data_IF_115007310440
#
_entry.id   IF_115007310440
#
_cell.length_a   1.000
_cell.length_b   1.000
_cell.length_c   1.000
_cell.angle_alpha   90.00
_cell.angle_beta   90.00
_cell.angle_gamma   90.00
#
_symmetry.space_group_name_H-M   'P 1'
#
loop_
_entity.id
_entity.type
_entity.pdbx_description
1 polymer ?
#
# COMPACT_ATOMS: atom_id res chain seq x y z
N UNK A 1 -27.10 34.71 -49.81
CA UNK A 1 -28.00 33.87 -48.77
C UNK A 1 -28.19 32.49 -49.15
N UNK A 2 -28.04 31.40 -48.47
CA UNK A 2 -28.83 29.98 -49.15
C UNK A 2 -27.21 29.62 -49.70
N UNK A 3 -26.62 28.89 -48.70
CA UNK A 3 -25.34 27.66 -48.59
C UNK A 3 -26.25 26.23 -48.78
N UNK A 4 -26.17 25.27 -49.72
CA UNK A 4 -26.19 23.94 -49.69
C UNK A 4 -25.75 22.84 -48.66
N UNK A 5 -26.26 22.34 -47.52
CA UNK A 5 -25.77 21.52 -46.52
C UNK A 5 -25.52 19.76 -47.42
N UNK A 6 -24.28 19.75 -47.61
CA UNK A 6 -23.51 18.45 -47.87
C UNK A 6 -23.52 17.52 -47.32
N UNK A 7 -24.31 16.61 -46.92
CA UNK A 7 -24.46 15.43 -46.12
C UNK A 7 -22.84 14.52 -46.72
N UNK A 8 -22.24 14.26 -45.70
CA UNK A 8 -20.96 13.32 -45.67
C UNK A 8 -21.11 11.60 -45.38
N UNK A 9 -22.03 11.32 -45.69
CA UNK A 9 -22.53 10.30 -45.55
C UNK A 9 -23.02 9.37 -47.12
N UNK A 10 -21.86 8.39 -47.54
CA UNK A 10 -21.93 7.51 -48.63
C UNK A 10 -20.61 7.09 -49.05
N UNK A 11 -19.81 6.50 -48.12
CA UNK A 11 -17.98 5.64 -48.51
C UNK A 11 -18.66 4.48 -47.39
N UNK A 12 -18.89 3.35 -47.90
CA UNK A 12 -17.98 1.98 -47.57
C UNK A 12 -19.26 1.06 -47.69
N UNK A 13 -19.58 0.56 -49.22
CA UNK A 13 -20.23 -0.72 -49.11
C UNK A 13 -19.64 -0.99 -50.75
N UNK A 14 -18.55 -1.90 -50.66
CA UNK A 14 -18.13 -2.43 -51.82
C UNK A 14 -17.47 -3.53 -51.01
N UNK A 15 -18.45 -4.75 -51.11
CA UNK A 15 -17.74 -6.18 -50.44
C UNK A 15 -16.53 -6.79 -50.96
N UNK A 16 -15.25 -6.94 -50.48
CA UNK A 16 -14.01 -7.23 -50.45
C UNK A 16 -13.99 -8.70 -49.78
N UNK A 17 -14.49 -10.00 -50.28
CA UNK A 17 -14.47 -11.48 -50.30
C UNK A 17 -12.59 -11.41 -49.62
N UNK A 18 -12.29 -11.29 -49.12
CA UNK A 18 -10.80 -10.98 -48.13
C UNK A 18 -11.25 -12.91 -47.30
N UNK A 19 -10.19 -13.50 -47.96
CA UNK A 19 -9.98 -14.92 -48.01
C UNK A 19 -8.79 -14.08 -46.58
N UNK A 20 -9.64 -15.36 -45.39
CA UNK A 20 -8.97 -15.08 -44.09
C UNK A 20 -7.12 -16.00 -43.91
N UNK A 21 -6.64 -15.23 -44.74
CA UNK A 21 -5.32 -15.05 -44.19
C UNK A 21 -5.54 -14.59 -42.22
N UNK A 22 -5.35 -15.70 -41.52
CA UNK A 22 -5.47 -15.42 -40.03
C UNK A 22 -4.47 -14.86 -39.58
N UNK A 23 -4.22 -13.74 -40.07
CA UNK A 23 -3.59 -12.62 -39.04
C UNK A 23 -3.94 -12.68 -37.71
N UNK A 24 -3.74 -13.61 -36.79
CA UNK A 24 -4.16 -13.02 -35.56
C UNK A 24 -4.46 -11.68 -35.20
N UNK A 25 -5.13 -11.30 -34.87
CA UNK A 25 -5.43 -9.80 -34.44
C UNK A 25 -4.46 -9.60 -33.04
N UNK A 26 -4.64 -10.61 -32.53
CA UNK A 26 -3.79 -10.50 -31.26
C UNK A 26 -1.74 -10.64 -31.54
N UNK A 27 -1.69 -11.26 -32.52
CA UNK A 27 -0.15 -10.71 -32.46
C UNK A 27 0.18 -9.46 -33.07
N UNK A 28 -1.03 -8.52 -34.42
CA UNK A 28 -0.64 -7.21 -34.62
C UNK A 28 -0.54 -6.41 -33.27
N UNK A 29 -2.03 -6.48 -32.94
CA UNK A 29 -1.82 -5.99 -31.37
C UNK A 29 -0.64 -5.92 -30.25
N UNK A 30 0.51 -7.05 -30.10
CA UNK A 30 1.15 -7.14 -29.40
C UNK A 30 1.97 -6.57 -29.89
N UNK A 31 2.47 -6.49 -31.35
CA UNK A 31 3.56 -6.20 -32.25
C UNK A 31 3.34 -4.15 -31.64
N UNK A 32 2.18 -3.46 -31.70
CA UNK A 32 1.71 -2.42 -31.59
C UNK A 32 2.12 -1.86 -29.92
N UNK A 33 1.50 -2.90 -28.94
CA UNK A 33 1.58 -2.81 -27.70
C UNK A 33 3.51 -2.66 -27.33
N UNK A 34 4.30 -3.47 -27.67
CA UNK A 34 5.85 -3.91 -27.65
C UNK A 34 6.36 -2.56 -28.32
N UNK A 35 5.79 -1.76 -29.80
CA UNK A 35 6.32 -0.63 -30.19
C UNK A 35 6.00 0.57 -29.10
N UNK A 36 4.34 0.96 -28.97
CA UNK A 36 4.43 1.88 -28.16
C UNK A 36 5.41 1.81 -26.66
N UNK A 37 6.08 0.39 -26.72
CA UNK A 37 6.40 0.64 -25.30
C UNK A 37 8.16 1.15 -25.62
N UNK A 38 8.59 0.47 -26.06
CA UNK A 38 9.98 0.23 -26.34
C UNK A 38 10.62 1.33 -27.35
N UNK A 39 9.41 2.41 -27.98
CA UNK A 39 9.73 3.26 -28.59
C UNK A 39 9.09 4.76 -28.13
N UNK A 40 8.20 4.00 -27.99
CA UNK A 40 7.24 5.66 -27.18
C UNK A 40 7.53 5.49 -26.15
N UNK A 41 7.34 5.05 -25.16
CA UNK A 41 7.82 4.93 -23.75
C UNK A 41 9.32 5.27 -23.54
N UNK A 42 9.88 4.02 -23.78
CA UNK A 42 11.20 3.75 -23.04
C UNK A 42 11.99 5.00 -24.06
N UNK A 43 12.37 5.40 -24.86
CA UNK A 43 12.71 6.35 -25.75
C UNK A 43 12.29 7.80 -25.86
N UNK A 44 11.08 7.44 -25.93
CA UNK A 44 10.18 9.03 -26.02
C UNK A 44 9.71 9.61 -27.23
N UNK A 45 10.25 9.01 -28.24
CA UNK A 45 9.82 9.15 -29.75
C UNK A 45 8.57 9.25 -30.30
N UNK A 46 8.38 10.78 -30.96
CA UNK A 46 6.92 11.23 -31.31
C UNK A 46 5.97 11.83 -30.22
N UNK A 47 6.79 11.78 -29.14
CA UNK A 47 6.22 12.54 -27.87
C UNK A 47 5.47 13.90 -28.18
N UNK A 48 4.63 14.54 -27.90
CA UNK A 48 3.37 15.79 -27.74
C UNK A 48 3.60 16.25 -25.97
N UNK A 49 4.14 15.46 -25.16
CA UNK A 49 3.76 16.29 -23.70
C UNK A 49 5.05 15.68 -23.21
N UNK A 50 5.49 16.65 -22.29
CA UNK A 50 6.97 16.54 -21.03
C UNK A 50 6.16 16.47 -19.56
N UNK A 51 6.62 15.75 -19.02
CA UNK A 51 5.83 15.40 -17.66
C UNK A 51 7.20 15.17 -16.80
N UNK A 52 7.06 16.33 -16.06
CA UNK A 52 8.08 16.64 -14.67
C UNK A 52 7.49 15.94 -13.22
N UNK A 53 8.05 14.77 -12.91
CA UNK A 53 7.37 14.39 -11.68
C UNK A 53 9.47 13.59 -10.86
N UNK A 54 9.01 14.33 -9.77
CA UNK A 54 10.08 14.59 -9.06
C UNK A 54 10.92 15.49 -9.76
N UNK A 55 12.70 14.29 -9.80
CA UNK A 55 13.55 15.30 -10.55
C UNK A 55 14.04 14.16 -12.05
N UNK A 56 12.68 13.93 -12.30
CA UNK A 56 12.64 13.37 -13.74
C UNK A 56 11.60 13.94 -14.88
N UNK A 57 12.43 13.94 -15.91
CA UNK A 57 11.86 14.66 -17.06
C UNK A 57 11.42 13.12 -18.61
N UNK A 58 9.87 12.99 -18.25
CA UNK A 58 9.40 12.24 -19.66
C UNK A 58 8.85 12.95 -20.53
N UNK A 59 9.49 12.42 -21.61
CA UNK A 59 8.47 12.33 -23.13
C UNK A 59 7.48 11.70 -23.53
N UNK A 60 6.39 11.68 -23.46
CA UNK A 60 5.46 11.12 -23.09
C UNK A 60 4.36 11.38 -24.46
N UNK A 61 3.18 10.62 -24.48
CA UNK A 61 1.82 11.02 -25.36
C UNK A 61 0.80 11.28 -24.99
N UNK A 62 0.19 11.99 -25.00
CA UNK A 62 -1.48 12.60 -24.48
C UNK A 62 -2.46 11.51 -24.40
N UNK A 63 -2.04 11.02 -25.72
CA UNK A 63 -3.20 10.07 -26.01
C UNK A 63 -3.22 8.37 -24.64
N UNK A 64 -2.19 8.63 -24.82
CA UNK A 64 -1.33 7.47 -23.85
C UNK A 64 -1.90 7.83 -22.20
N UNK A 65 -1.40 9.04 -21.87
CA UNK A 65 -1.35 9.49 -20.29
C UNK A 65 -3.29 9.68 -20.44
N UNK A 66 -4.19 9.95 -21.45
CA UNK A 66 -5.07 10.26 -20.80
C UNK A 66 -5.77 9.41 -20.50
N UNK A 67 -5.58 7.78 -20.65
CA UNK A 67 -6.26 6.43 -19.80
C UNK A 67 -6.15 6.80 -18.43
N UNK A 68 -5.27 7.63 -17.48
CA UNK A 68 -5.37 8.07 -16.71
C UNK A 68 -6.50 9.92 -16.09
N UNK A 69 -7.30 9.06 -15.24
CA UNK A 69 -8.25 9.90 -15.12
C UNK A 69 -7.47 11.60 -14.35
N UNK A 70 -6.34 11.23 -13.51
CA UNK A 70 -5.54 12.00 -13.59
C UNK A 70 -4.22 12.61 -14.01
N UNK A 71 -4.21 12.39 -14.99
CA UNK A 71 -3.65 13.06 -15.94
C UNK A 71 -4.07 13.57 -17.05
N UNK A 72 -5.24 13.32 -17.41
CA UNK A 72 -6.06 13.77 -18.08
C UNK A 72 -6.92 14.97 -17.75
N UNK A 73 -6.84 15.33 -16.21
CA UNK A 73 -7.53 16.59 -15.34
C UNK A 73 -6.24 17.08 -15.36
N UNK A 74 -4.98 17.04 -15.47
CA UNK A 74 -3.62 17.66 -15.47
C UNK A 74 -3.43 18.17 -17.03
N UNK A 75 -3.57 17.48 -17.95
CA UNK A 75 -3.42 17.37 -19.37
C UNK A 75 -4.25 18.57 -19.27
N UNK A 76 -6.29 18.77 -19.44
CA UNK A 76 -7.28 19.43 -19.33
C UNK A 76 -6.87 21.29 -18.81
N UNK A 77 -6.15 21.39 -17.71
CA UNK A 77 -6.15 22.69 -16.59
C UNK A 77 -4.79 23.11 -17.20
N UNK A 78 -4.03 22.16 -17.68
CA UNK A 78 -2.72 23.06 -18.03
C UNK A 78 -2.89 24.22 -19.09
N UNK A 79 -2.08 25.37 -18.81
CA UNK A 79 -2.19 26.35 -19.50
C UNK A 79 -1.95 25.92 -21.38
N UNK A 80 -2.55 26.09 -22.41
CA UNK A 80 -2.04 25.84 -23.76
C UNK A 80 -1.41 26.26 -24.20
N UNK A 81 -0.14 25.59 -24.50
CA UNK A 81 0.92 26.65 -24.88
C UNK A 81 0.76 26.38 -26.38
N UNK A 82 1.23 27.68 -26.92
CA UNK A 82 1.42 27.91 -28.63
C UNK A 82 1.48 26.56 -29.30
N UNK A 83 0.66 26.89 -30.54
CA UNK A 83 1.33 26.43 -31.63
C UNK A 83 2.72 26.16 -31.73
N UNK A 84 3.22 24.48 -31.99
CA UNK A 84 4.27 23.94 -32.20
C UNK A 84 5.35 23.72 -30.91
N UNK A 85 5.20 23.85 -29.61
CA UNK A 85 5.50 23.79 -28.43
C UNK A 85 4.59 22.14 -27.69
N UNK A 86 5.74 21.55 -27.47
CA UNK A 86 5.23 20.52 -26.54
C UNK A 86 4.53 21.10 -25.14
N UNK A 87 3.76 20.03 -24.54
CA UNK A 87 2.89 20.60 -23.72
C UNK A 87 3.75 20.33 -22.20
N UNK A 88 4.01 20.73 -21.41
CA UNK A 88 4.76 20.59 -20.06
C UNK A 88 3.61 20.62 -19.22
N UNK A 89 4.04 19.38 -18.08
CA UNK A 89 2.83 19.24 -16.81
C UNK A 89 3.84 18.28 -15.86
N UNK A 90 3.40 18.89 -14.89
CA UNK A 90 4.05 19.06 -13.47
C UNK A 90 3.21 17.79 -12.28
N UNK A 91 3.47 17.33 -12.16
CA UNK A 91 2.98 15.74 -10.76
C UNK A 91 3.71 16.31 -9.70
N UNK A 92 2.50 16.97 -8.79
CA UNK A 92 2.68 17.27 -7.44
C UNK A 92 2.98 16.16 -6.66
N UNK A 93 4.28 15.38 -5.86
CA UNK A 93 4.50 13.93 -5.45
C UNK A 93 5.27 14.38 -4.30
N UNK A 94 5.63 15.35 -4.03
CA UNK A 94 6.82 16.01 -2.44
C UNK A 94 6.05 15.91 -1.34
N UNK A 95 4.80 15.35 -1.10
CA UNK A 95 3.98 15.13 -0.15
C UNK A 95 3.76 14.08 0.15
N UNK A 96 3.97 13.03 -1.23
CA UNK A 96 3.68 11.59 -1.07
C UNK A 96 4.80 10.59 -1.06
N UNK A 97 5.26 10.60 0.07
CA UNK A 97 6.36 9.89 0.02
C UNK A 97 6.62 7.88 -0.59
N UNK A 98 5.41 7.91 -0.49
CA UNK A 98 5.31 6.26 -0.96
C UNK A 98 5.23 6.26 -2.37
N UNK A 99 5.08 7.44 -2.81
CA UNK A 99 5.18 7.24 -4.61
C UNK A 99 6.44 7.99 -4.86
N UNK A 100 7.17 6.73 -4.92
CA UNK A 100 8.53 6.76 -5.25
C UNK A 100 8.98 6.70 -7.03
N UNK A 101 9.83 7.07 -7.46
CA UNK A 101 10.36 7.46 -8.92
C UNK A 101 10.04 6.18 -9.53
N UNK A 102 10.29 5.04 -8.46
CA UNK A 102 10.53 3.69 -9.72
C UNK A 102 9.16 3.48 -9.85
N UNK A 103 8.20 3.29 -8.60
CA UNK A 103 6.90 2.89 -8.79
C UNK A 103 6.15 3.93 -9.80
N UNK A 104 6.51 4.74 -9.97
CA UNK A 104 5.56 5.63 -10.56
C UNK A 104 6.25 5.79 -11.92
N UNK A 105 7.29 5.04 -12.10
CA UNK A 105 8.13 5.06 -13.60
C UNK A 105 6.96 3.73 -14.28
N UNK A 106 6.86 2.79 -13.18
CA UNK A 106 6.50 1.32 -13.64
C UNK A 106 5.30 1.55 -14.01
N UNK A 107 4.00 2.39 -12.95
CA UNK A 107 3.08 2.83 -13.35
C UNK A 107 2.84 3.54 -15.14
N UNK A 108 3.27 4.39 -15.38
CA UNK A 108 3.40 5.43 -16.39
C UNK A 108 3.73 4.49 -17.05
N UNK A 109 5.01 3.22 -17.47
CA UNK A 109 4.59 2.24 -18.65
C UNK A 109 4.01 1.31 -18.34
N UNK A 110 2.62 1.44 -17.67
CA UNK A 110 1.75 0.02 -17.85
C UNK A 110 1.05 1.03 -18.48
N UNK A 111 0.83 2.41 -18.30
CA UNK A 111 -0.09 2.81 -19.37
C UNK A 111 -0.27 2.51 -21.14
N UNK A 112 1.28 2.22 -21.31
CA UNK A 112 1.72 1.88 -22.99
C UNK A 112 1.97 0.43 -22.89
N UNK A 113 1.86 -0.61 -21.88
CA UNK A 113 2.14 -1.92 -22.00
C UNK A 113 2.08 -2.74 -20.18
N UNK A 114 1.37 -3.95 -20.35
CA UNK A 114 1.34 -5.00 -19.01
C UNK A 114 2.83 -5.36 -19.18
N UNK A 115 3.71 -5.26 -19.88
CA UNK A 115 5.19 -5.96 -19.70
C UNK A 115 5.71 -5.22 -18.09
N UNK A 116 5.08 -3.70 -17.95
CA UNK A 116 5.72 -3.63 -16.37
C UNK A 116 5.17 -4.10 -15.39
N UNK A 117 4.26 -4.92 -15.70
CA UNK A 117 4.21 -5.79 -14.64
C UNK A 117 5.56 -6.44 -14.17
N UNK A 118 6.19 -6.97 -15.18
CA UNK A 118 7.31 -7.84 -14.49
C UNK A 118 8.33 -7.08 -14.03
N UNK A 119 8.22 -5.87 -13.48
CA UNK A 119 9.15 -5.06 -12.55
C UNK A 119 8.99 -4.91 -11.81
N UNK A 120 7.55 -5.34 -11.40
CA UNK A 120 7.24 -5.49 -9.73
C UNK A 120 7.83 -6.17 -9.64
N UNK A 121 7.91 -6.07 -8.31
CA UNK A 121 8.98 -7.08 -7.09
C UNK A 121 8.52 -6.30 -5.58
N UNK A 122 8.74 -7.60 -4.39
CA UNK A 122 8.62 -7.37 -3.22
C UNK A 122 8.70 -6.06 -2.51
N UNK A 123 10.08 -5.64 -3.01
CA UNK A 123 10.63 -3.78 -2.79
C UNK A 123 10.00 -3.26 -2.78
N UNK A 124 9.66 -2.79 -4.02
CA UNK A 124 8.80 -1.92 -5.08
C UNK A 124 7.18 -1.60 -5.22
N UNK A 125 6.49 -2.55 -4.36
CA UNK A 125 4.94 -3.40 -5.14
C UNK A 125 4.53 -1.71 -4.22
N UNK A 126 4.70 -1.78 -3.09
CA UNK A 126 3.88 -0.38 -2.34
C UNK A 126 3.83 0.67 -2.86
N UNK A 127 5.07 1.24 -3.47
CA UNK A 127 5.32 2.08 -4.48
C UNK A 127 4.79 2.20 -5.83
N UNK A 128 4.65 1.47 -6.63
CA UNK A 128 3.89 0.70 -7.39
C UNK A 128 2.26 0.74 -7.39
N UNK A 129 1.70 0.60 -6.06
CA UNK A 129 0.09 0.23 -5.89
C UNK A 129 -0.23 2.33 -5.51
N UNK A 130 0.92 2.68 -4.68
CA UNK A 130 1.08 4.58 -4.16
C UNK A 130 0.27 5.15 -5.71
N UNK A 131 1.39 4.88 -6.16
CA UNK A 131 1.69 5.54 -8.06
C UNK A 131 0.38 5.22 -8.46
N UNK A 132 -0.22 3.47 -8.77
CA UNK A 132 -1.36 3.19 -9.54
C UNK A 132 -2.72 3.63 -8.87
N UNK A 133 -2.79 3.79 -7.79
CA UNK A 133 -3.87 4.52 -6.95
C UNK A 133 -3.94 6.12 -7.36
N UNK A 134 -2.71 6.57 -7.39
CA UNK A 134 -2.72 8.10 -7.36
C UNK A 134 -2.96 8.39 -9.10
N UNK A 135 -2.52 7.76 -10.12
CA UNK A 135 -2.89 8.01 -11.43
C UNK A 135 -4.60 7.33 -11.90
N UNK A 136 -4.62 6.42 -11.10
CA UNK A 136 -6.23 6.14 -11.17
C UNK A 136 -6.09 5.20 -12.70
N UNK A 137 -7.32 4.77 -12.89
CA UNK A 137 -7.55 4.00 -14.09
C UNK A 137 -6.67 2.91 -14.55
N UNK A 138 -6.69 1.82 -13.45
CA UNK A 138 -5.24 0.74 -13.60
C UNK A 138 -5.69 -0.17 -12.64
N UNK A 139 -6.73 -0.52 -12.69
CA UNK A 139 -7.25 -1.66 -11.45
C UNK A 139 -6.23 -2.68 -11.49
N UNK A 140 -5.87 -3.33 -12.68
CA UNK A 140 -5.30 -4.87 -12.94
C UNK A 140 -4.17 -4.33 -12.36
N UNK A 141 -2.85 -3.37 -12.74
CA UNK A 141 -1.87 -2.53 -11.90
C UNK A 141 -1.70 -2.85 -10.23
N UNK A 142 -3.23 -2.09 -9.62
CA UNK A 142 -3.25 -2.12 -8.31
C UNK A 142 -3.26 -3.49 -7.65
N UNK A 143 -3.93 -4.27 -8.28
CA UNK A 143 -4.13 -5.63 -7.77
C UNK A 143 -3.19 -6.41 -7.93
N UNK A 144 -2.31 -6.68 -8.89
CA UNK A 144 -1.40 -7.66 -9.03
C UNK A 144 -0.29 -6.72 -7.62
N UNK A 145 -0.44 -5.25 -7.63
CA UNK A 145 0.55 -4.55 -7.13
C UNK A 145 0.37 -4.96 -5.85
N UNK A 146 -1.24 -4.94 -5.07
CA UNK A 146 -1.10 -5.06 -3.76
C UNK A 146 -1.28 -6.84 -3.34
N UNK A 147 -1.18 -7.42 -4.75
CA UNK A 147 -1.16 -9.26 -4.31
C UNK A 147 0.51 -9.25 -3.74
N UNK A 148 1.31 -8.69 -4.74
CA UNK A 148 2.64 -8.57 -4.64
C UNK A 148 3.04 -7.86 -2.74
N UNK A 149 2.42 -7.68 -2.32
CA UNK A 149 2.76 -6.45 -1.15
C UNK A 149 2.08 -7.54 -0.33
N UNK A 150 1.05 -8.32 -0.42
CA UNK A 150 0.91 -9.17 0.85
C UNK A 150 1.26 -10.21 1.21
N UNK A 151 1.70 -10.80 -0.25
CA UNK A 151 2.75 -12.27 -0.52
C UNK A 151 4.30 -11.87 0.25
N UNK A 152 4.44 -10.49 0.70
CA UNK A 152 5.59 -10.01 0.86
C UNK A 152 5.69 -9.88 2.37
N UNK A 153 4.95 -9.36 2.99
CA UNK A 153 4.75 -9.82 4.83
C UNK A 153 5.25 -11.17 5.05
N UNK A 154 6.11 -11.30 5.71
CA UNK A 154 6.94 -12.14 6.66
C UNK A 154 7.89 -11.99 7.71
N UNK A 155 8.30 -12.69 8.62
CA UNK A 155 9.41 -12.49 9.47
C UNK A 155 10.15 -11.36 10.00
N UNK A 156 11.07 -11.62 8.50
CA UNK A 156 11.85 -10.56 8.02
C UNK A 156 11.35 -8.98 7.56
N UNK A 157 10.60 -8.77 6.73
CA UNK A 157 10.07 -8.00 6.76
C UNK A 157 9.11 -6.91 7.47
N UNK A 158 8.44 -7.51 8.49
CA UNK A 158 7.35 -6.90 9.05
C UNK A 158 7.30 -5.47 9.58
N UNK A 159 8.79 -5.46 9.85
CA UNK A 159 9.43 -4.17 10.36
C UNK A 159 9.28 -2.63 9.41
N UNK A 160 8.84 -2.84 8.56
CA UNK A 160 8.55 -2.02 6.93
C UNK A 160 7.43 -1.59 7.50
N UNK A 161 6.75 -2.84 7.28
CA UNK A 161 5.25 -2.98 7.40
C UNK A 161 4.50 -2.15 8.67
N UNK A 162 5.18 -2.15 9.89
CA UNK A 162 4.41 -1.99 10.91
C UNK A 162 5.09 -0.47 10.75
N UNK A 163 6.11 -0.20 10.33
CA UNK A 163 6.44 1.43 10.21
C UNK A 163 5.14 2.08 9.47
N UNK A 164 4.98 1.31 8.24
CA UNK A 164 3.78 1.85 7.03
C UNK A 164 2.63 1.99 7.94
N UNK A 165 2.32 0.81 8.79
CA UNK A 165 0.76 1.22 9.43
C UNK A 165 0.72 2.36 10.50
N UNK A 166 1.63 2.41 11.03
CA UNK A 166 2.59 3.25 11.79
C UNK A 166 1.97 4.59 11.29
N UNK A 167 2.64 5.18 10.50
CA UNK A 167 2.36 6.22 9.73
C UNK A 167 1.11 6.54 8.77
N UNK A 168 0.27 5.31 8.35
CA UNK A 168 -1.24 5.99 7.65
C UNK A 168 -2.17 5.98 9.40
N UNK A 169 -1.85 5.35 10.50
CA UNK A 169 -2.91 6.06 11.25
C UNK A 169 -2.88 7.38 11.87
N UNK A 170 -4.09 7.60 12.23
CA UNK A 170 -4.21 9.25 12.42
C UNK A 170 -4.07 9.52 13.67
N UNK A 171 -3.30 10.09 14.02
CA UNK A 171 -2.84 10.41 15.73
C UNK A 171 -4.03 10.58 16.58
N UNK A 172 -4.64 9.30 17.36
CA UNK A 172 -5.30 9.34 18.40
C UNK A 172 -5.44 10.66 19.34
N UNK A 173 -4.94 11.53 18.82
CA UNK A 173 -5.33 12.74 20.44
C UNK A 173 -5.87 14.24 19.91
N UNK A 174 -7.33 14.14 20.94
CA UNK A 174 -8.01 15.40 20.49
C UNK A 174 -7.21 16.72 20.45
N UNK A 175 -6.44 17.16 19.42
CA UNK A 175 -6.25 18.44 19.20
C UNK A 175 -6.87 18.98 17.70
N UNK A 176 -8.16 19.47 18.09
CA UNK A 176 -9.40 20.48 16.94
C UNK A 176 -8.01 21.38 16.21
N UNK A 177 -7.08 21.11 15.30
CA UNK A 177 -6.71 21.90 14.42
C UNK A 177 -7.29 22.01 13.16
N UNK A 178 -7.72 22.68 12.30
CA UNK A 178 -8.40 22.50 11.06
C UNK A 178 -6.44 23.35 10.16
N UNK A 179 -5.91 22.65 10.07
CA UNK A 179 -4.86 22.75 8.82
C UNK A 179 -5.29 22.01 7.88
N UNK A 180 -4.96 21.85 6.59
CA UNK A 180 -5.12 21.04 5.61
C UNK A 180 -3.82 19.92 5.80
N UNK A 181 -4.27 18.72 6.46
CA UNK A 181 -3.39 17.93 6.30
C UNK A 181 -3.92 16.72 5.54
N UNK A 182 -3.66 16.62 4.46
CA UNK A 182 -3.80 15.87 3.20
C UNK A 182 -3.10 14.68 4.08
N UNK A 183 -4.04 13.86 4.51
CA UNK A 183 -3.77 12.41 5.06
C UNK A 183 -3.04 11.12 4.31
N UNK A 184 -1.73 10.85 4.56
CA UNK A 184 -1.38 9.73 3.44
C UNK A 184 -2.70 8.16 3.18
N UNK A 185 -3.13 8.39 3.93
CA UNK A 185 -4.21 7.50 3.59
C UNK A 185 -5.46 7.63 1.99
N UNK A 186 -5.10 8.84 1.87
CA UNK A 186 -5.60 9.19 0.13
C UNK A 186 -5.29 8.40 -0.82
N UNK A 187 -3.38 7.80 -1.04
CA UNK A 187 -2.74 7.63 -2.39
C UNK A 187 -2.95 5.98 -2.75
N UNK A 188 -3.49 5.56 -1.63
CA UNK A 188 -3.64 3.88 -1.72
C UNK A 188 -5.54 3.46 -1.35
N UNK A 189 -6.05 4.53 -1.63
CA UNK A 189 -7.47 4.32 -2.10
C UNK A 189 -7.84 3.40 -0.96
N UNK A 190 -8.54 1.84 -1.47
CA UNK A 190 -9.11 1.32 -0.92
C UNK A 190 -8.40 -0.03 -0.22
N UNK A 191 -6.87 0.17 -0.40
CA UNK A 191 -5.62 -0.82 -0.18
C UNK A 191 -5.15 -0.54 0.79
N UNK A 192 -5.33 0.39 1.65
CA UNK A 192 -4.88 0.80 2.93
C UNK A 192 -5.22 0.15 3.78
N UNK A 193 -6.64 -0.06 3.87
CA UNK A 193 -6.95 -0.89 5.18
C UNK A 193 -6.86 -2.61 4.54
N UNK A 194 -6.74 -2.74 3.39
CA UNK A 194 -6.75 -4.27 3.06
C UNK A 194 -5.18 -4.55 3.47
N UNK A 195 -4.50 -3.67 3.14
CA UNK A 195 -3.30 -3.32 3.89
C UNK A 195 -2.68 -3.72 5.31
N UNK A 196 -3.18 -3.04 6.19
CA UNK A 196 -3.21 -3.14 7.52
C UNK A 196 -4.34 -4.08 8.36
N UNK A 197 -5.31 -4.85 7.74
CA UNK A 197 -5.69 -6.18 8.08
C UNK A 197 -4.84 -7.09 7.62
N UNK A 198 -3.93 -7.32 6.48
CA UNK A 198 -3.08 -8.09 5.77
C UNK A 198 -1.51 -8.14 7.18
N UNK A 199 -1.34 -7.21 7.25
CA UNK A 199 -0.43 -7.30 8.68
C UNK A 199 -0.63 -7.87 10.07
N UNK A 200 -2.00 -7.40 10.29
CA UNK A 200 -2.78 -7.65 11.30
C UNK A 200 -3.24 -9.22 11.40
N UNK A 201 -3.52 -9.75 10.41
CA UNK A 201 -3.51 -11.12 10.04
C UNK A 201 -2.55 -11.53 10.20
N UNK A 202 -1.26 -11.17 9.61
CA UNK A 202 -0.41 -12.29 9.97
C UNK A 202 0.39 -11.71 11.41
N UNK A 203 0.23 -10.77 12.00
CA UNK A 203 1.05 -10.92 13.08
C UNK A 203 -0.48 -12.21 14.45
N UNK A 204 -1.65 -12.03 14.31
CA UNK A 204 -2.01 -12.93 15.12
C UNK A 204 -2.47 -14.14 14.59
N UNK A 205 -2.07 -14.51 12.73
CA UNK A 205 -2.71 -15.91 12.56
C UNK A 205 -1.24 -16.65 12.25
N UNK A 206 -0.75 -15.70 11.15
CA UNK A 206 0.29 -16.09 10.35
C UNK A 206 1.48 -16.58 11.32
N UNK A 207 1.96 -15.14 11.83
CA UNK A 207 3.18 -15.32 12.75
C UNK A 207 3.45 -16.57 13.38
N UNK A 208 2.24 -16.69 14.55
CA UNK A 208 2.69 -17.87 15.69
C UNK A 208 2.47 -18.92 15.27
N UNK A 209 1.77 -19.51 13.87
CA UNK A 209 1.52 -20.92 13.21
C UNK A 209 3.45 -20.95 12.57
N UNK A 210 3.91 -19.89 12.02
CA UNK A 210 4.60 -20.49 11.09
C UNK A 210 6.12 -20.62 12.31
N UNK A 211 5.51 -19.52 13.74
CA UNK A 211 6.91 -20.18 14.71
C UNK A 211 6.52 -21.24 15.71
N UNK A 212 5.67 -22.20 15.34
CA UNK A 212 4.97 -23.74 16.06
C UNK A 212 4.91 -23.09 17.12
N UNK A 213 4.26 -21.90 17.95
CA UNK A 213 3.78 -21.67 19.07
C UNK A 213 3.17 -22.45 19.90
N UNK A 214 1.93 -23.07 18.62
CA UNK A 214 0.86 -23.94 19.69
C UNK A 214 1.55 -25.56 19.34
N UNK A 215 2.57 -25.93 19.76
CA UNK A 215 3.38 -27.41 19.46
C UNK A 215 2.91 -27.76 21.04
N UNK A 216 1.56 -28.68 21.14
CA UNK A 216 1.46 -29.09 22.32
C UNK A 216 2.73 -30.06 22.45
N UNK A 217 3.16 -30.25 23.42
CA UNK A 217 4.46 -31.23 23.82
C UNK A 217 3.88 -32.79 24.25
N UNK A 218 4.30 -33.42 22.83
CA UNK A 218 4.81 -34.79 22.74
C UNK A 218 5.50 -35.32 23.63
N UNK A 219 5.15 -36.20 24.08
CA UNK A 219 6.25 -37.03 25.46
C UNK A 219 7.23 -37.29 25.30
N UNK A 220 7.80 -37.09 24.00
CA UNK A 220 9.12 -37.83 23.15
C UNK A 220 9.76 -36.39 22.06
N UNK A 221 9.14 -35.18 22.19
CA UNK A 221 9.87 -34.23 21.48
C UNK A 221 10.41 -33.39 22.93
N UNK A 222 11.51 -32.72 22.01
CA UNK A 222 12.68 -31.50 22.61
C UNK A 222 11.46 -30.25 22.79
N UNK A 223 10.82 -29.41 23.70
CA UNK A 223 10.60 -28.34 23.62
C UNK A 223 10.86 -27.35 22.69
N UNK A 224 9.41 -26.64 22.27
CA UNK A 224 8.79 -25.25 21.58
C UNK A 224 10.54 -25.00 21.61
N UNK A 225 10.43 -24.81 20.11
CA UNK A 225 12.33 -23.99 19.95
C UNK A 225 12.20 -22.55 20.63
N UNK A 226 12.71 -22.60 21.74
CA UNK A 226 13.24 -21.17 22.36
C UNK A 226 13.12 -19.83 21.49
N UNK A 227 13.95 -20.35 20.35
CA UNK A 227 13.58 -19.00 19.54
C UNK A 227 12.19 -18.94 19.14
N UNK A 228 11.37 -19.83 18.76
CA UNK A 228 10.18 -19.19 18.04
C UNK A 228 9.37 -18.28 19.23
N UNK A 229 9.45 -18.31 20.48
CA UNK A 229 9.09 -17.55 21.64
C UNK A 229 9.77 -16.18 21.63
N UNK A 230 11.01 -16.26 21.55
CA UNK A 230 11.56 -15.00 21.77
C UNK A 230 11.55 -14.06 20.39
N UNK A 231 11.34 -14.42 19.05
CA UNK A 231 11.13 -13.96 17.58
C UNK A 231 9.59 -13.05 17.62
N UNK A 232 9.07 -13.93 17.84
CA UNK A 232 7.57 -13.45 18.50
C UNK A 232 7.49 -11.93 19.06
N UNK A 233 8.38 -12.43 20.77
CA UNK A 233 8.39 -11.44 21.62
C UNK A 233 9.26 -9.83 20.85
N UNK A 234 10.35 -10.21 20.00
CA UNK A 234 10.32 -9.55 19.37
C UNK A 234 10.09 -8.83 18.74
N UNK A 235 9.33 -9.21 17.34
CA UNK A 235 8.60 -8.69 16.63
C UNK A 235 7.44 -7.83 17.64
N UNK A 236 6.45 -8.40 18.28
CA UNK A 236 5.53 -7.54 19.11
C UNK A 236 6.41 -6.19 20.18
N UNK A 237 7.48 -6.66 20.33
CA UNK A 237 7.98 -5.12 20.87
C UNK A 237 7.80 -3.52 19.70
N UNK A 238 8.05 -4.28 18.46
CA UNK A 238 7.68 -2.95 17.62
C UNK A 238 6.72 -2.59 17.11
N UNK A 239 5.45 -3.54 17.82
CA UNK A 239 4.20 -3.70 16.95
C UNK A 239 3.63 -2.41 17.63
N UNK A 240 2.98 -1.67 16.40
CA UNK A 240 1.89 0.01 16.92
C UNK A 240 0.94 -0.69 17.89
N UNK A 241 0.59 0.91 18.83
CA UNK A 241 -0.31 0.44 19.69
C UNK A 241 -1.39 -0.01 19.51
N UNK A 242 -2.39 0.11 18.83
CA UNK A 242 -3.57 0.38 18.42
C UNK A 242 -3.98 -1.04 18.03
N UNK A 243 -2.91 -1.89 17.24
CA UNK A 243 -2.73 -3.15 16.33
C UNK A 243 -2.65 -4.50 17.49
N UNK A 244 -1.41 -3.50 18.52
CA UNK A 244 -0.54 -4.64 19.89
C UNK A 244 -2.12 -4.75 20.24
N UNK A 245 -2.48 -4.02 21.09
CA UNK A 245 -3.80 -4.07 22.00
C UNK A 245 -4.83 -4.93 21.04
N UNK A 246 -5.40 -4.71 20.01
CA UNK A 246 -6.16 -5.26 18.87
C UNK A 246 -5.52 -6.40 18.76
N UNK A 247 -4.06 -6.98 18.75
CA UNK A 247 -3.72 -7.90 18.57
C UNK A 247 -3.80 -8.94 19.87
N UNK A 248 -3.42 -8.14 20.99
CA UNK A 248 -3.52 -9.26 22.24
C UNK A 248 -5.13 -9.76 22.58
N UNK A 249 -5.66 -9.21 22.12
CA UNK A 249 -7.58 -8.87 23.12
C UNK A 249 -7.86 -9.57 21.58
N UNK A 250 -6.94 -10.22 20.52
CA UNK A 250 -7.68 -10.80 19.94
C UNK A 250 -8.15 -12.46 20.32
N UNK A 251 -9.57 -12.73 19.82
CA UNK A 251 -9.96 -14.43 19.96
C UNK A 251 -8.69 -15.46 19.01
N UNK A 252 -8.51 -14.62 18.38
CA UNK A 252 -7.76 -15.22 17.00
C UNK A 252 -5.92 -15.14 17.38
N UNK A 253 -5.83 -14.82 18.36
CA UNK A 253 -4.11 -14.65 19.04
C UNK A 253 -3.91 -15.83 19.51
N UNK A 254 -4.25 -17.67 19.17
CA UNK A 254 -3.41 -18.36 19.77
C UNK A 254 -2.42 -18.56 20.37
N UNK A 255 -1.85 -18.57 21.19
CA UNK A 255 -0.09 -18.70 21.84
C UNK A 255 -0.31 -19.51 22.97
N UNK A 256 -1.55 -20.54 23.42
CA UNK A 256 -1.71 -21.20 24.23
C UNK A 256 -3.41 -20.67 25.68
N UNK A 257 -3.12 -20.73 26.49
CA UNK A 257 -4.22 -20.19 27.39
C UNK A 257 -4.50 -18.60 27.83
N UNK A 258 -5.35 -18.21 28.15
CA UNK A 258 -5.50 -16.92 28.36
C UNK A 258 -4.33 -16.26 29.56
N UNK A 259 -3.83 -17.30 30.84
CA UNK A 259 -2.79 -17.26 31.21
C UNK A 259 -1.76 -16.95 30.62
N UNK A 260 -0.89 -18.06 29.87
CA UNK A 260 0.04 -17.88 28.74
C UNK A 260 -0.07 -16.46 27.87
N UNK A 261 -1.12 -15.77 27.87
CA UNK A 261 -1.19 -14.77 26.61
C UNK A 261 -1.57 -13.85 27.50
N UNK A 262 -1.54 -13.49 28.63
CA UNK A 262 -1.31 -12.40 29.86
C UNK A 262 0.29 -12.65 29.95
N UNK A 263 0.90 -13.60 30.53
CA UNK A 263 2.29 -13.74 30.64
C UNK A 263 3.05 -13.03 29.54
N UNK A 264 2.91 -13.39 28.40
CA UNK A 264 3.44 -13.33 26.71
C UNK A 264 3.10 -11.83 26.78
N UNK A 265 1.66 -11.32 27.01
CA UNK A 265 1.58 -9.63 26.97
C UNK A 265 2.55 -8.73 28.11
N UNK A 266 2.88 -9.55 28.98
CA UNK A 266 3.60 -8.51 30.12
C UNK A 266 4.58 -8.57 29.80
N UNK A 267 5.28 -9.65 29.18
CA UNK A 267 6.66 -9.87 28.83
C UNK A 267 6.97 -8.87 27.68
N UNK A 268 6.20 -8.60 26.50
CA UNK A 268 5.73 -7.76 25.31
C UNK A 268 5.90 -6.49 26.03
N UNK A 269 5.18 -5.77 26.78
CA UNK A 269 5.27 -4.70 27.83
C UNK A 269 6.12 -4.26 27.91
N UNK A 270 7.18 -5.00 29.00
CA UNK A 270 8.24 -4.88 29.61
C UNK A 270 8.95 -4.70 28.10
N UNK A 271 9.85 -5.50 27.38
CA UNK A 271 10.38 -5.59 26.21
C UNK A 271 10.07 -3.88 24.97
N UNK A 272 9.04 -3.13 25.09
CA UNK A 272 8.82 -2.16 24.27
C UNK A 272 8.80 -0.95 25.51
N UNK A 273 8.94 -1.15 26.54
CA UNK A 273 9.40 0.42 27.55
C UNK A 273 10.92 0.57 26.66
N UNK A 274 11.96 -0.26 26.21
CA UNK A 274 13.22 0.15 25.82
C UNK A 274 13.25 0.86 24.26
N UNK A 275 11.68 0.70 23.28
CA UNK A 275 11.80 0.68 22.29
C UNK A 275 10.55 2.34 22.42
N UNK A 276 9.66 2.08 21.50
CA UNK A 276 8.39 2.70 20.97
C UNK A 276 7.19 2.98 22.11
N UNK A 277 8.06 2.53 23.12
CA UNK A 277 6.99 2.75 24.26
C UNK A 277 7.86 3.93 25.63
N UNK A 278 9.06 4.26 25.01
CA UNK A 278 9.58 5.03 25.70
C UNK A 278 9.14 6.33 26.15
N UNK A 279 8.92 6.37 27.62
CA UNK A 279 7.77 7.44 28.28
C UNK A 279 6.44 7.48 28.41
N UNK A 280 6.06 5.96 27.52
CA UNK A 280 4.48 5.41 28.12
C UNK A 280 4.39 4.67 29.42
N UNK A 281 3.34 4.74 29.55
CA UNK A 281 3.06 3.43 30.69
C UNK A 281 1.43 2.53 29.98
N UNK A 282 2.49 1.64 29.45
CA UNK A 282 1.15 0.54 29.03
C UNK A 282 1.46 -0.56 30.13
N UNK A 283 -0.07 -1.43 29.98
CA UNK A 283 0.03 -1.93 31.48
C UNK A 283 -1.01 -3.50 30.76
N UNK A 284 -1.05 -4.68 31.70
CA UNK A 284 -2.04 -5.67 31.16
C UNK A 284 -2.22 -6.35 32.20
N UNK A 285 -3.94 -6.34 32.50
CA UNK A 285 -5.54 -6.73 32.73
C UNK A 285 -5.61 -8.15 32.57
N UNK A 286 -6.05 -9.09 33.42
CA UNK A 286 -6.58 -10.19 33.33
C UNK A 286 -7.75 -10.27 33.99
N UNK A 287 -8.75 -9.83 32.90
CA UNK A 287 -10.06 -10.19 34.01
C UNK A 287 -11.18 -11.82 33.99
N UNK A 288 -10.94 -11.53 35.52
CA UNK A 288 -11.53 -12.69 35.68
C UNK A 288 -13.25 -12.71 36.55
N UNK A 289 -14.21 -13.51 35.36
CA UNK A 289 -16.00 -13.23 35.93
C UNK A 289 -16.56 -12.91 34.47
N UNK A 290 -15.46 -12.95 33.22
CA UNK A 290 -16.63 -12.26 32.31
C UNK A 290 -17.48 -13.53 30.93
N UNK A 291 -18.13 -14.57 31.83
CA UNK A 291 -18.04 -15.79 30.60
C UNK A 291 -18.97 -15.55 29.68
N UNK A 292 -19.76 -14.73 29.28
CA UNK A 292 -20.91 -14.21 28.66
C UNK A 292 -20.82 -13.13 27.18
N UNK A 293 -19.70 -12.79 27.23
CA UNK A 293 -19.42 -11.95 25.97
C UNK A 293 -18.43 -12.12 24.85
N UNK A 294 -18.82 -12.69 24.01
CA UNK A 294 -17.13 -13.14 23.02
C UNK A 294 -15.99 -12.19 23.14
N UNK A 295 -14.92 -11.55 24.25
CA UNK A 295 -14.25 -10.23 24.70
C UNK A 295 -12.97 -11.04 25.41
N UNK A 296 -12.18 -11.04 24.65
CA UNK A 296 -10.49 -11.66 25.13
C UNK A 296 -10.38 -11.43 27.31
N UNK A 297 -9.98 -12.35 27.61
CA UNK A 297 -10.04 -11.96 29.30
C UNK A 297 -8.81 -11.12 29.47
N UNK A 298 -8.09 -11.28 28.51
CA UNK A 298 -6.67 -10.34 28.23
C UNK A 298 -6.39 -8.67 27.60
N UNK A 299 -6.66 -7.50 28.90
CA UNK A 299 -7.06 -5.92 27.90
C UNK A 299 -5.52 -5.99 28.25
N UNK A 300 -4.78 -4.40 27.31
CA UNK A 300 -4.08 -3.57 27.24
C UNK A 300 -4.54 -2.41 27.07
N UNK A 301 -4.39 -1.93 28.32
CA UNK A 301 -4.12 -0.08 28.00
C UNK A 301 -3.28 0.85 28.06
N UNK A 302 -2.78 2.43 27.96
CA UNK A 302 -1.72 2.45 27.59
C UNK A 302 -2.38 4.35 28.50
N UNK A 303 -0.99 4.99 29.30
CA UNK A 303 -1.50 6.00 29.62
C UNK A 303 -0.01 6.93 29.52
N UNK A 304 -0.08 8.23 29.54
CA UNK A 304 0.94 9.22 29.73
C UNK A 304 1.44 9.24 31.07
N UNK A 305 2.89 8.76 31.28
CA UNK A 305 3.70 9.19 32.24
C UNK A 305 3.35 10.39 32.90
N UNK A 306 3.00 10.55 34.53
CA UNK A 306 2.56 12.20 34.44
C UNK A 306 4.07 11.99 35.58
N UNK A 307 4.38 13.71 34.66
CA UNK A 307 5.69 14.07 35.42
C UNK A 307 5.46 14.78 36.51
N UNK A 308 5.83 14.44 37.90
CA UNK A 308 6.02 14.51 39.49
C UNK A 308 6.12 15.91 39.20
N UNK A 309 4.59 16.83 39.86
CA UNK A 309 4.98 18.18 39.67
C UNK A 309 5.73 18.19 41.24
N UNK A 310 6.86 19.09 41.17
CA UNK A 310 7.50 19.67 42.32
C UNK A 310 6.47 20.58 42.99
N UNK A 311 6.44 20.35 44.50
CA UNK A 311 5.84 21.12 45.42
C UNK A 311 6.50 22.13 46.15
N UNK A 312 6.26 23.24 45.71
CA UNK A 312 6.90 24.39 46.47
C UNK A 312 6.52 24.44 47.89
N UNK A 313 7.51 24.08 48.94
CA UNK A 313 6.82 24.35 50.28
C UNK A 313 7.07 25.81 50.11
N UNK A 314 6.40 26.89 50.79
CA UNK A 314 6.34 28.40 50.82
C UNK A 314 6.43 28.48 52.44
#
# INVERSE_FOLDING_TARGET
MTGQSGSFESFWLHSATFSSVLFSSSTHNQNIIDYLYNYGFQRGEYADTVLHVHQNVYRLHAIILSRSPFLVQLLSTSPQVQVGVSRTIYVPVEREPEVTQEGFAIALGYLYSSVSLRLIRPENARAVLAAGCMLGGMDDLCDFAYDTCKRSISVDTIGPWLEFVDAITPPSSGADTPGPEVSPIRIFGPYVQRLRDDVFRFLVVTLPNILEIHATPSENSPTTPENGREILLQVFSGVPFDMFKAAIESPNFQIGSDQARFKFAKEAIEARKQGIARGLEETVVLAFGGGNFGTSAVHVTRKMRKRPLWKVNS
#
